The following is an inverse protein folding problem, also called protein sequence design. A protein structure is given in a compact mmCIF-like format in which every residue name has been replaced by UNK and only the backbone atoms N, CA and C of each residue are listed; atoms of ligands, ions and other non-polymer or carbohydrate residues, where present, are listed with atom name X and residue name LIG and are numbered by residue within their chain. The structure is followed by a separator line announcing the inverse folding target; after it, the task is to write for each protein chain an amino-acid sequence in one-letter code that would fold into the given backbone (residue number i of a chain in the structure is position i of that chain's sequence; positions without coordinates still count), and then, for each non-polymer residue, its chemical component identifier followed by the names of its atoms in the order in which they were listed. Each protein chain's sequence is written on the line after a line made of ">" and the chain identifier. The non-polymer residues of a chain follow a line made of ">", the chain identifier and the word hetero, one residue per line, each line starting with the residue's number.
data_IF_325797185255
#
_entry.id   IF_325797185255
#
_cell.length_a   1.000
_cell.length_b   1.000
_cell.length_c   1.000
_cell.angle_alpha   90.00
_cell.angle_beta   90.00
_cell.angle_gamma   90.00
#
_symmetry.space_group_name_H-M   'P 1'
#
loop_
_entity.id
_entity.type
_entity.pdbx_description
1 polymer ?
#
# COMPACT_ATOMS: atom_id res chain seq x y z
N UNK A 1 -7.82 -14.86 12.34
CA UNK A 1 -7.65 -13.96 10.60
C UNK A 1 -8.59 -13.01 11.12
N UNK A 2 -8.92 -11.83 11.48
CA UNK A 2 -9.42 -10.51 11.35
C UNK A 2 -8.96 -9.52 10.65
N UNK A 3 -9.22 -9.02 9.46
CA UNK A 3 -8.77 -8.04 9.00
C UNK A 3 -8.36 -6.82 9.45
N UNK A 4 -7.28 -6.41 9.13
CA UNK A 4 -6.44 -5.19 9.48
C UNK A 4 -6.96 -4.02 9.20
N UNK A 5 -7.71 -3.89 8.04
CA UNK A 5 -7.39 -2.35 6.74
C UNK A 5 -8.08 -1.19 7.46
N UNK A 6 -9.28 -1.52 8.01
CA UNK A 6 -9.79 -0.16 9.00
C UNK A 6 -9.44 0.54 10.40
N UNK A 7 -9.53 -1.00 11.26
CA UNK A 7 -9.16 -0.29 12.65
C UNK A 7 -8.26 -0.01 12.90
N UNK A 8 -7.07 -0.47 12.04
CA UNK A 8 -5.56 0.07 12.39
C UNK A 8 -5.33 1.12 12.14
N UNK A 9 -5.56 1.80 10.94
CA UNK A 9 -5.32 2.74 9.93
C UNK A 9 -5.99 4.28 11.19
N UNK A 10 -7.30 3.75 11.20
CA UNK A 10 -7.96 4.89 12.52
C UNK A 10 -6.85 4.70 13.87
N UNK A 11 -6.80 3.32 14.51
CA UNK A 11 -6.03 3.98 15.67
C UNK A 11 -5.04 4.29 15.12
N UNK A 12 -3.98 4.37 14.47
CA UNK A 12 -2.55 4.62 14.25
C UNK A 12 -3.05 6.42 13.90
N UNK A 13 -3.95 6.87 13.45
CA UNK A 13 -4.68 8.39 12.94
C UNK A 13 -4.83 8.65 13.85
N UNK A 14 -5.70 8.00 15.29
CA UNK A 14 -5.68 8.54 16.35
C UNK A 14 -4.94 8.90 17.63
N UNK A 15 -4.08 7.85 17.47
CA UNK A 15 -3.22 7.89 18.23
C UNK A 15 -1.61 8.98 17.99
N UNK A 16 -1.52 8.88 16.79
CA UNK A 16 -0.80 10.27 16.23
C UNK A 16 -1.29 11.48 16.73
N UNK A 17 -2.94 11.73 16.53
CA UNK A 17 -3.36 13.16 17.18
C UNK A 17 -3.46 13.49 18.61
N UNK A 18 -3.07 12.52 19.49
CA UNK A 18 -3.64 11.92 20.82
C UNK A 18 -2.30 12.27 21.78
N UNK A 19 -1.21 11.95 21.02
CA UNK A 19 0.25 12.26 21.57
C UNK A 19 0.72 10.91 22.63
N UNK A 20 0.26 9.90 22.17
CA UNK A 20 0.65 8.65 22.52
C UNK A 20 0.67 7.49 22.08
N UNK A 21 2.38 8.03 21.80
CA UNK A 21 3.02 6.73 20.70
C UNK A 21 3.44 5.78 21.23
N UNK A 22 3.39 5.18 22.71
CA UNK A 22 3.71 3.83 23.56
C UNK A 22 2.47 2.72 23.64
N UNK A 23 1.34 3.12 22.86
CA UNK A 23 0.18 2.32 23.10
C UNK A 23 0.77 1.86 21.64
N UNK A 24 1.49 1.72 20.61
CA UNK A 24 1.56 0.65 19.66
C UNK A 24 2.40 -0.23 19.28
N UNK A 25 2.20 -1.57 19.72
CA UNK A 25 3.32 -2.17 19.50
C UNK A 25 2.97 -3.44 18.30
N UNK A 26 3.95 -3.12 17.64
CA UNK A 26 4.74 -3.01 16.51
C UNK A 26 3.92 -4.59 15.73
N UNK A 27 3.47 -4.28 14.83
CA UNK A 27 2.37 -5.82 14.37
C UNK A 27 2.51 -6.02 13.21
N UNK A 28 2.24 -4.97 12.31
CA UNK A 28 2.09 -4.81 10.56
C UNK A 28 3.30 -4.48 9.79
N UNK A 29 4.41 -5.16 9.08
CA UNK A 29 5.55 -4.54 8.40
C UNK A 29 4.84 -4.13 7.10
N UNK A 30 3.65 -4.28 6.74
CA UNK A 30 3.15 -4.16 5.41
C UNK A 30 2.04 -2.89 5.64
N UNK A 31 1.76 -1.94 4.87
CA UNK A 31 0.60 -1.01 5.04
C UNK A 31 0.06 -1.01 3.37
N UNK A 32 -1.56 -1.98 3.65
CA UNK A 32 -2.35 -2.35 2.47
C UNK A 32 -2.96 -0.68 2.09
N UNK A 33 -2.71 -0.30 1.11
CA UNK A 33 -3.42 0.97 0.89
C UNK A 33 -5.00 0.89 -0.74
N UNK A 34 -5.97 1.31 -0.76
CA UNK A 34 -6.90 1.18 -1.90
C UNK A 34 -6.71 2.56 -2.34
N UNK A 35 -6.74 2.50 -4.23
CA UNK A 35 -5.88 2.99 -4.86
C UNK A 35 -7.19 4.91 -4.98
N UNK A 36 -8.02 4.87 -4.23
CA UNK A 36 -8.56 5.55 -3.59
C UNK A 36 -9.33 5.96 -2.25
N UNK A 37 -9.29 6.85 -1.61
CA UNK A 37 -10.23 6.85 0.27
C UNK A 37 -10.98 8.01 -0.37
N UNK A 38 -12.24 7.94 -0.21
CA UNK A 38 -13.20 9.79 0.18
C UNK A 38 -12.92 10.46 -1.06
N UNK A 39 -12.52 9.86 -2.84
CA UNK A 39 -12.62 10.74 -3.46
C UNK A 39 -11.21 10.86 -3.88
N UNK A 40 -10.32 10.87 -3.29
CA UNK A 40 -8.50 11.11 -2.58
C UNK A 40 -7.89 9.97 -3.79
N UNK A 41 -6.66 10.25 -4.31
CA UNK A 41 -5.86 9.61 -5.12
C UNK A 41 -5.29 9.09 -3.81
N UNK A 42 -4.79 7.68 -3.37
CA UNK A 42 -3.38 7.31 -2.72
C UNK A 42 -2.79 6.85 -3.61
N UNK A 43 -2.80 6.86 -4.60
CA UNK A 43 -1.51 6.72 -5.74
C UNK A 43 -0.66 8.26 -5.43
N UNK A 44 0.24 7.87 -4.48
CA UNK A 44 1.43 9.14 -4.15
C UNK A 44 2.53 8.42 -3.61
N UNK A 45 3.84 9.07 -4.42
CA UNK A 45 5.27 8.85 -4.43
C UNK A 45 5.35 9.23 -2.33
N UNK A 46 4.59 10.27 -1.99
CA UNK A 46 4.97 10.54 -0.64
C UNK A 46 4.31 10.12 0.49
N UNK A 47 3.18 9.33 0.26
CA UNK A 47 2.77 8.07 1.01
C UNK A 47 3.48 6.94 1.29
N UNK A 48 3.68 6.83 0.00
CA UNK A 48 4.96 5.34 -0.21
C UNK A 48 6.18 5.35 0.27
N UNK A 49 7.20 6.40 0.01
CA UNK A 49 8.48 6.99 1.00
C UNK A 49 7.91 7.55 1.98
N UNK A 50 7.05 7.45 3.01
CA UNK A 50 6.73 8.13 4.19
C UNK A 50 6.71 6.51 5.13
N UNK A 51 5.80 5.54 4.19
CA UNK A 51 5.92 4.19 4.87
C UNK A 51 7.29 3.29 4.84
N UNK A 52 8.40 3.88 3.98
CA UNK A 52 9.36 3.30 3.84
C UNK A 52 10.26 3.80 4.55
N UNK A 53 10.14 5.18 4.89
CA UNK A 53 10.64 5.47 6.32
C UNK A 53 10.14 5.07 7.89
N UNK A 54 9.33 4.16 7.94
CA UNK A 54 8.93 3.56 9.18
C UNK A 54 9.29 2.24 9.12
N UNK A 55 9.84 1.47 7.69
CA UNK A 55 10.19 0.50 7.63
C UNK A 55 9.14 -0.41 7.21
N UNK A 56 8.24 0.34 6.70
CA UNK A 56 6.85 -0.55 6.68
C UNK A 56 6.94 -0.97 5.03
N UNK A 57 6.72 -1.92 4.10
CA UNK A 57 6.27 -2.04 3.10
C UNK A 57 4.59 -1.39 2.65
N UNK A 58 4.90 -1.16 1.64
CA UNK A 58 2.81 -0.61 0.78
C UNK A 58 2.79 -1.57 -0.54
N UNK A 59 1.68 -2.28 -0.39
CA UNK A 59 0.92 -2.87 -1.21
C UNK A 59 -0.40 -2.20 -1.31
N UNK A 60 -0.75 -2.19 -2.71
CA UNK A 60 -2.24 -1.66 -3.24
C UNK A 60 -2.81 -2.86 -3.49
N UNK A 61 -4.17 -2.62 -3.55
CA UNK A 61 -5.37 -4.06 -3.52
C UNK A 61 -6.27 -3.54 -4.53
N UNK A 62 -6.32 -4.95 -5.45
CA UNK A 62 -7.12 -4.81 -6.85
C UNK A 62 -6.56 -3.91 -7.52
N UNK A 63 -5.53 -4.12 -8.47
CA UNK A 63 -5.24 -3.58 -9.27
C UNK A 63 -5.06 -4.09 -10.93
N UNK A 64 -6.24 -3.79 -11.66
CA UNK A 64 -7.01 -4.98 -12.82
C UNK A 64 -6.36 -4.60 -14.27
N UNK A 65 -5.83 -3.36 -14.36
CA UNK A 65 -5.20 -2.55 -15.88
C UNK A 65 -3.35 -2.25 -15.43
N UNK A 66 -2.76 -2.93 -16.55
CA UNK A 66 -1.45 -2.82 -17.20
C UNK A 66 -1.04 -1.13 -16.75
N UNK A 67 -1.59 -0.20 -16.88
CA UNK A 67 -1.15 1.47 -16.98
C UNK A 67 -0.99 1.49 -15.29
N UNK A 68 -1.81 1.54 -14.56
CA UNK A 68 -2.26 1.59 -13.36
C UNK A 68 -1.03 0.51 -12.61
N UNK A 69 -0.89 -0.26 -13.02
CA UNK A 69 0.00 -1.49 -12.41
C UNK A 69 1.40 -1.05 -12.56
N UNK A 70 1.89 -0.25 -13.65
CA UNK A 70 3.25 0.25 -14.32
C UNK A 70 3.24 1.43 -13.38
N UNK A 71 2.30 2.55 -13.24
CA UNK A 71 2.38 3.56 -12.54
C UNK A 71 2.82 3.02 -11.08
N UNK A 72 2.03 2.50 -10.26
CA UNK A 72 2.13 1.84 -9.14
C UNK A 72 3.94 1.50 -8.96
N UNK A 73 4.10 0.33 -9.43
CA UNK A 73 5.62 -0.12 -9.47
C UNK A 73 6.22 1.39 -9.72
N UNK A 74 6.48 2.09 -10.59
CA UNK A 74 7.17 2.87 -10.72
C UNK A 74 7.16 4.28 -9.73
N UNK A 75 5.76 4.52 -8.91
CA UNK A 75 5.63 4.96 -7.47
C UNK A 75 6.89 4.41 -6.40
N UNK A 76 7.24 3.22 -6.58
CA UNK A 76 7.66 2.20 -5.74
C UNK A 76 6.89 1.65 -4.53
N UNK A 77 5.70 0.92 -5.37
CA UNK A 77 5.29 -0.14 -4.58
C UNK A 77 5.54 -1.34 -4.55
N UNK A 78 5.87 -1.56 -2.90
CA UNK A 78 6.02 -3.13 -3.14
C UNK A 78 5.42 -4.30 -3.32
N UNK A 79 4.41 -4.02 -3.64
CA UNK A 79 3.15 -4.95 -3.74
C UNK A 79 1.83 -4.89 -4.79
N UNK A 80 1.63 -5.41 -5.50
CA UNK A 80 -0.06 -5.43 -5.73
C UNK A 80 -0.93 -6.72 -5.87
N UNK A 81 -2.32 -6.18 -5.72
CA UNK A 81 -3.39 -7.30 -5.23
C UNK A 81 -3.83 -7.06 -6.58
N UNK A 82 -4.19 -8.20 -7.37
CA UNK A 82 -4.90 -8.00 -9.04
C UNK A 82 -5.61 -9.49 -9.03
N UNK A 83 -6.86 -9.50 -10.02
CA UNK A 83 -7.39 -10.13 -10.23
C UNK A 83 -6.99 -10.82 -12.11
N UNK A 84 -6.19 -9.97 -12.24
CA UNK A 84 -5.89 -10.53 -13.61
C UNK A 84 -3.93 -10.45 -13.42
N UNK A 85 -3.96 -11.64 -12.83
CA UNK A 85 -2.87 -12.45 -13.17
C UNK A 85 -1.86 -12.62 -14.80
N UNK A 86 -2.41 -12.65 -15.61
CA UNK A 86 -2.31 -12.90 -16.50
C UNK A 86 -1.74 -11.52 -17.24
N UNK A 87 -2.01 -10.54 -16.76
CA UNK A 87 -1.79 -8.67 -16.68
C UNK A 87 -0.40 -8.74 -16.10
N UNK A 88 -0.71 -8.78 -15.02
CA UNK A 88 0.66 -8.83 -13.65
C UNK A 88 2.04 -9.59 -14.33
N UNK A 89 1.31 -10.70 -15.18
CA UNK A 89 2.58 -11.33 -15.64
C UNK A 89 3.37 -10.81 -16.77
N UNK A 90 2.62 -10.37 -17.74
CA UNK A 90 3.09 -9.17 -18.60
C UNK A 90 3.82 -7.76 -18.43
N UNK A 91 3.69 -7.06 -17.50
CA UNK A 91 4.19 -6.37 -16.44
C UNK A 91 5.61 -6.71 -16.11
N UNK A 92 5.13 -7.77 -15.25
CA UNK A 92 6.42 -7.76 -14.61
C UNK A 92 7.72 -8.50 -15.59
N UNK A 93 7.33 -9.50 -16.65
CA UNK A 93 8.20 -9.71 -17.82
C UNK A 93 9.15 -8.28 -18.66
N UNK A 94 8.16 -7.36 -18.96
CA UNK A 94 8.24 -6.18 -19.38
C UNK A 94 9.64 -5.55 -18.78
N UNK A 95 9.36 -5.38 -17.37
CA UNK A 95 10.00 -4.78 -16.55
C UNK A 95 11.22 -5.70 -16.05
N UNK A 96 11.42 -6.65 -16.51
CA UNK A 96 12.64 -7.95 -16.43
C UNK A 96 12.61 -8.32 -14.82
N UNK A 97 11.00 -8.25 -14.31
CA UNK A 97 11.20 -8.96 -12.91
C UNK A 97 10.63 -10.44 -13.23
N UNK A 98 11.05 -10.90 -12.01
CA UNK A 98 10.88 -12.43 -12.23
C UNK A 98 9.86 -12.71 -10.84
#
# INVERSE_FOLDING_TARGET
>A
MLGAGTAEVTRFTLAHKLGLPGLYRRYSHALEIPLRSHGISLKDRRIIDGAHRLGMDVYYWTIDDQPTMHALLDLGADGLFTNRPDLMKAVLQERGLR
#
